data_IF_836439916457
#
_entry.id   IF_836439916457
#
_cell.length_a   1.000
_cell.length_b   1.000
_cell.length_c   1.000
_cell.angle_alpha   90.00
_cell.angle_beta   90.00
_cell.angle_gamma   90.00
#
_symmetry.space_group_name_H-M   'P 1'
#
loop_
_entity.id
_entity.type
_entity.pdbx_description
1 polymer ?
#
# COMPACT_ATOMS: atom_id res chain seq x y z
N UNK A 1 -16.17 -1.54 17.07
CA UNK A 1 -15.70 -2.26 17.77
C UNK A 1 -14.73 -1.37 19.18
N UNK A 2 -15.29 -0.71 20.04
CA UNK A 2 -14.48 0.14 21.37
C UNK A 2 -13.65 1.37 20.59
N UNK A 3 -14.37 2.52 21.32
CA UNK A 3 -14.53 3.50 21.10
C UNK A 3 -13.30 4.06 22.50
N UNK A 4 -12.86 3.19 22.97
CA UNK A 4 -11.58 3.39 24.34
C UNK A 4 -10.41 2.15 23.98
N UNK A 5 -9.61 1.83 22.29
CA UNK A 5 -8.63 1.35 22.82
C UNK A 5 -7.70 1.67 21.31
N UNK A 6 -7.82 3.15 21.40
CA UNK A 6 -6.69 3.74 20.40
C UNK A 6 -5.69 2.81 20.86
N UNK A 7 -5.26 2.41 20.24
CA UNK A 7 -3.56 1.85 19.99
C UNK A 7 -2.56 3.39 20.35
N UNK A 8 -1.91 3.36 21.45
CA UNK A 8 -0.81 4.74 21.51
C UNK A 8 -0.01 4.66 20.30
N UNK A 9 -0.10 6.01 20.03
CA UNK A 9 0.67 6.40 18.93
C UNK A 9 2.34 6.37 19.66
N UNK A 10 2.91 6.01 18.69
CA UNK A 10 2.95 5.52 17.57
C UNK A 10 2.74 3.73 17.21
N UNK A 11 2.33 3.23 17.62
CA UNK A 11 2.04 1.96 17.06
C UNK A 11 0.94 1.87 16.35
N UNK A 12 0.32 3.09 16.08
CA UNK A 12 -1.48 2.72 15.46
C UNK A 12 -0.87 3.42 14.17
N UNK A 13 0.28 4.45 14.29
CA UNK A 13 1.13 4.74 12.13
C UNK A 13 1.84 3.62 11.78
N UNK A 14 2.08 3.02 12.32
CA UNK A 14 2.84 1.57 11.93
C UNK A 14 1.89 0.45 11.13
N UNK A 15 1.04 0.27 12.26
CA UNK A 15 -0.24 -0.66 12.01
C UNK A 15 -1.04 0.15 10.51
N UNK A 16 -1.86 1.34 10.31
CA UNK A 16 -2.17 2.46 9.68
C UNK A 16 -1.12 2.24 8.22
N UNK A 17 0.07 2.23 8.00
CA UNK A 17 1.07 2.46 7.14
C UNK A 17 0.86 1.19 6.34
N UNK A 18 0.90 -0.13 7.42
CA UNK A 18 1.19 -1.62 7.05
C UNK A 18 -0.04 -1.92 6.47
N UNK A 19 -1.15 -1.60 6.66
CA UNK A 19 -2.41 -1.96 6.41
C UNK A 19 -2.97 -0.89 4.64
N UNK A 20 -2.72 -0.06 5.01
CA UNK A 20 -1.82 0.96 3.50
C UNK A 20 -1.20 0.34 2.57
N UNK A 21 0.48 -0.41 2.86
CA UNK A 21 1.17 -0.96 2.28
C UNK A 21 0.07 -1.97 1.55
N UNK A 22 -0.49 -2.88 1.99
CA UNK A 22 -1.09 -4.18 2.10
C UNK A 22 -1.73 -3.83 1.01
N UNK A 23 -2.80 -2.84 0.88
CA UNK A 23 -3.93 -2.40 -0.03
C UNK A 23 -3.30 -1.88 -1.52
N UNK A 24 -1.78 -1.26 -0.99
CA UNK A 24 -1.30 -0.87 -2.01
C UNK A 24 -0.48 -2.46 -3.24
N UNK A 25 -0.18 -2.94 -2.16
CA UNK A 25 0.21 -4.46 -2.72
C UNK A 25 -0.65 -5.13 -3.70
N UNK A 26 -1.73 -5.25 -2.72
CA UNK A 26 -3.27 -5.90 -3.76
C UNK A 26 -3.18 -5.12 -5.37
N UNK A 27 -3.98 -3.83 -5.08
CA UNK A 27 -4.15 -3.30 -6.22
C UNK A 27 -3.70 -3.22 -7.31
N UNK A 28 -2.08 -2.74 -6.82
CA UNK A 28 -0.93 -2.30 -7.78
C UNK A 28 -0.83 -3.64 -8.24
N UNK A 29 -0.41 -4.90 -7.73
CA UNK A 29 -0.13 -6.45 -8.18
C UNK A 29 -1.21 -6.82 -9.28
N UNK A 30 -2.57 -6.79 -9.03
CA UNK A 30 -3.71 -6.75 -10.07
C UNK A 30 -3.43 -5.91 -11.48
N UNK A 31 -3.24 -4.48 -10.49
CA UNK A 31 -2.95 -3.59 -11.89
C UNK A 31 -2.30 -3.76 -13.31
N UNK A 32 -0.55 -3.73 -12.50
CA UNK A 32 0.40 -4.00 -12.97
C UNK A 32 0.43 -5.57 -13.44
N UNK A 33 -0.17 -6.45 -13.44
CA UNK A 33 -0.25 -7.77 -14.10
C UNK A 33 -1.55 -7.90 -15.19
N UNK A 34 -2.55 -7.42 -15.02
CA UNK A 34 -3.32 -7.03 -16.56
C UNK A 34 -2.65 -5.91 -17.43
N UNK A 35 -2.10 -4.84 -16.82
CA UNK A 35 -1.65 -4.11 -17.82
C UNK A 35 -0.23 -4.67 -18.39
N UNK A 36 0.60 -5.78 -17.69
CA UNK A 36 2.43 -6.14 -18.17
C UNK A 36 1.55 -7.55 -18.82
N UNK A 37 0.58 -8.01 -18.52
CA UNK A 37 0.04 -9.24 -20.22
C UNK A 37 -0.21 -8.49 -20.89
N UNK A 38 -1.45 -7.54 -20.92
CA UNK A 38 -1.65 -7.26 -22.11
C UNK A 38 -0.81 -6.21 -23.25
N UNK A 39 0.69 -5.65 -22.62
CA UNK A 39 1.58 -4.91 -23.21
C UNK A 39 2.62 -6.15 -23.77
N UNK A 40 2.59 -7.60 -23.22
CA UNK A 40 3.06 -8.35 -23.46
C UNK A 40 2.97 -9.26 -24.91
N UNK A 41 4.25 -9.19 -25.79
CA UNK A 41 4.36 -10.31 -26.81
C UNK A 41 3.11 -11.79 -26.61
N UNK A 42 2.41 -12.20 -28.00
CA UNK A 42 1.93 -13.55 -27.77
C UNK A 42 2.77 -14.53 -27.12
N UNK A 43 2.63 -15.34 -26.26
CA UNK A 43 3.37 -16.24 -25.74
C UNK A 43 4.21 -16.10 -24.37
N UNK A 44 4.21 -15.15 -24.00
CA UNK A 44 5.43 -14.49 -22.82
C UNK A 44 4.22 -13.24 -21.92
N UNK A 45 3.11 -13.59 -22.27
CA UNK A 45 2.18 -12.83 -21.40
C UNK A 45 2.03 -13.15 -19.58
N UNK A 46 1.84 -14.21 -19.06
CA UNK A 46 2.48 -14.81 -18.19
C UNK A 46 4.01 -14.16 -17.49
N UNK A 47 4.79 -14.23 -18.37
CA UNK A 47 5.86 -13.85 -17.75
C UNK A 47 6.14 -11.77 -17.64
N UNK A 48 5.87 -11.75 -18.89
CA UNK A 48 5.45 -10.11 -18.25
C UNK A 48 4.74 -9.58 -17.60
N UNK A 49 3.59 -10.32 -17.46
CA UNK A 49 2.48 -9.83 -16.34
C UNK A 49 3.42 -10.20 -14.86
N UNK A 50 3.91 -10.81 -14.74
CA UNK A 50 5.06 -11.12 -13.61
C UNK A 50 6.32 -10.09 -13.33
N UNK A 51 6.42 -9.96 -14.21
CA UNK A 51 7.83 -9.04 -14.05
C UNK A 51 7.49 -7.44 -14.34
N UNK A 52 6.48 -7.25 -14.92
CA UNK A 52 5.51 -5.88 -14.28
C UNK A 52 5.02 -6.05 -13.33
N UNK A 53 4.16 -6.73 -11.92
CA UNK A 53 4.56 -6.60 -11.17
C UNK A 53 5.28 -6.50 -10.18
N UNK A 54 6.82 -7.51 -10.29
CA UNK A 54 7.70 -7.50 -9.20
C UNK A 54 8.51 -6.17 -9.32
N UNK A 55 8.25 -5.36 -10.68
CA UNK A 55 8.66 -4.22 -10.74
C UNK A 55 8.27 -3.11 -10.28
N UNK A 56 6.96 -2.55 -10.24
CA UNK A 56 6.22 -1.66 -10.10
C UNK A 56 5.32 -1.86 -8.87
N UNK A 57 4.87 -2.95 -8.71
CA UNK A 57 4.13 -2.98 -7.59
C UNK A 57 4.74 -2.51 -5.67
N UNK A 58 5.87 -2.96 -5.56
CA UNK A 58 6.25 -2.59 -4.84
C UNK A 58 6.50 -0.70 -4.28
N UNK A 59 6.99 -0.34 -5.14
CA UNK A 59 6.98 1.22 -5.77
C UNK A 59 5.76 2.05 -5.36
N UNK A 60 4.57 1.15 -5.88
CA UNK A 60 3.04 1.89 -5.86
C UNK A 60 2.52 1.36 -4.35
N UNK A 61 2.85 0.32 -3.68
CA UNK A 61 2.88 0.00 -2.34
C UNK A 61 3.83 1.16 -1.02
N UNK A 62 4.57 1.51 -1.63
CA UNK A 62 5.56 2.23 -0.67
C UNK A 62 4.98 3.56 -0.80
N UNK A 63 4.05 4.60 -1.90
CA UNK A 63 3.32 5.15 -2.29
C UNK A 63 2.06 5.63 -1.05
N UNK A 64 1.63 4.36 -1.18
CA UNK A 64 0.24 3.75 -0.47
C UNK A 64 0.67 4.21 1.38
N UNK A 65 1.89 3.62 1.69
CA UNK A 65 1.82 3.54 2.71
C UNK A 65 2.59 4.44 3.46
N UNK A 66 3.19 5.36 2.64
CA UNK A 66 3.64 6.73 3.01
C UNK A 66 2.40 7.52 3.10
N UNK A 67 1.36 7.52 2.17
CA UNK A 67 0.16 8.29 2.82
C UNK A 67 -0.47 8.21 3.66
N UNK A 68 -0.60 6.54 4.45
CA UNK A 68 -1.27 6.30 5.30
C UNK A 68 -0.56 6.80 6.50
N UNK A 69 0.52 6.31 6.82
CA UNK A 69 1.53 6.93 7.71
C UNK A 69 1.38 8.15 8.15
N UNK A 70 1.45 9.13 7.17
CA UNK A 70 1.47 10.83 6.96
C UNK A 70 0.16 11.27 7.53
N UNK A 71 -0.93 10.58 7.00
CA UNK A 71 -2.66 10.48 7.76
C UNK A 71 -2.41 10.70 9.32
N UNK A 72 -2.32 9.06 9.46
CA UNK A 72 -2.17 9.01 10.99
C UNK A 72 -1.18 10.08 11.96
N UNK A 73 0.00 10.25 11.08
CA UNK A 73 1.27 11.03 12.00
C UNK A 73 0.46 12.42 12.04
N UNK A 74 -0.32 12.72 11.14
CA UNK A 74 -1.22 14.45 11.13
C UNK A 74 -2.55 13.79 12.38
N UNK A 75 -3.26 12.74 12.56
CA UNK A 75 -4.39 12.58 13.68
C UNK A 75 -3.21 12.64 14.77
N UNK A 76 -2.51 11.99 14.83
CA UNK A 76 -1.86 11.76 16.10
C UNK A 76 -1.13 12.99 16.66
N UNK A 77 -0.75 13.88 15.72
CA UNK A 77 -0.60 15.11 16.41
C UNK A 77 -1.16 16.11 16.48
N UNK A 78 -2.60 16.21 16.20
CA UNK A 78 -3.64 16.87 16.77
C UNK A 78 -4.52 16.61 17.87
N UNK A 79 -4.44 15.02 18.40
CA UNK A 79 -5.32 14.56 19.42
C UNK A 79 -3.82 15.10 20.33
N UNK A 80 -2.50 14.64 20.10
CA UNK A 80 -2.17 15.14 21.04
C UNK A 80 -1.45 16.48 21.25
N UNK A 81 -1.80 17.66 20.80
CA UNK A 81 -1.78 18.83 21.02
C UNK A 81 -2.96 20.02 21.45
N UNK A 82 -3.97 19.42 21.51
CA UNK A 82 -5.42 19.49 22.01
C UNK A 82 -5.86 18.81 23.02
#
# INVERSE_FOLDING_TARGET
>A
MSETQRDPCPHRIIEDAGTSFAMGVGGSSIYNYILGARKSEIGRRKRGGFQSVRMNAPAQAGKFAVWGGLFSTFDCTIYGLA
#
